data_IF_957468684240
#
_entry.id   IF_957468684240
#
_cell.length_a   1.000
_cell.length_b   1.000
_cell.length_c   1.000
_cell.angle_alpha   90.00
_cell.angle_beta   90.00
_cell.angle_gamma   90.00
#
_symmetry.space_group_name_H-M   'P 1'
#
loop_
_entity.id
_entity.type
_entity.pdbx_description
1 polymer ?
#
# COMPACT_ATOMS: atom_id res chain seq x y z
N UNK A 1 -28.44 -38.45 2.58
CA UNK A 1 -27.94 -38.02 3.61
C UNK A 1 -26.96 -38.83 4.34
N UNK A 2 -25.89 -38.42 3.71
CA UNK A 2 -24.35 -39.60 4.22
C UNK A 2 -23.25 -39.34 3.56
N UNK A 3 -23.01 -37.52 3.68
CA UNK A 3 -21.77 -37.04 3.29
C UNK A 3 -21.47 -35.85 4.25
N UNK A 4 -22.47 -35.29 4.88
CA UNK A 4 -21.89 -34.05 6.06
C UNK A 4 -21.52 -34.92 7.31
N UNK A 5 -21.75 -36.31 7.86
CA UNK A 5 -21.45 -36.97 8.78
C UNK A 5 -19.67 -37.26 8.33
N UNK A 6 -18.82 -37.08 7.36
CA UNK A 6 -17.83 -38.03 7.19
C UNK A 6 -16.86 -36.32 7.12
N UNK A 7 -17.53 -35.07 6.82
CA UNK A 7 -16.83 -33.79 6.93
C UNK A 7 -16.10 -33.16 8.27
N UNK A 8 -17.59 -33.50 9.38
CA UNK A 8 -17.50 -33.02 10.59
C UNK A 8 -16.90 -34.01 11.59
N UNK A 9 -16.57 -35.33 10.98
CA UNK A 9 -15.75 -36.26 11.99
C UNK A 9 -14.62 -36.22 11.98
N UNK A 10 -13.89 -35.74 10.16
CA UNK A 10 -12.35 -35.71 10.12
C UNK A 10 -11.83 -34.31 11.03
N UNK A 11 -12.97 -33.05 11.16
CA UNK A 11 -12.43 -31.87 11.32
C UNK A 11 -12.13 -31.97 12.91
N UNK A 12 -13.25 -32.95 13.89
CA UNK A 12 -13.25 -32.89 15.14
C UNK A 12 -12.13 -33.65 15.29
N UNK A 13 -11.50 -34.85 14.43
CA UNK A 13 -10.60 -35.65 14.95
C UNK A 13 -9.03 -35.02 14.76
N UNK A 14 -8.79 -34.41 13.45
CA UNK A 14 -7.75 -33.18 13.59
C UNK A 14 -7.75 -31.93 14.50
N UNK A 15 -8.88 -31.33 15.21
CA UNK A 15 -8.69 -30.72 16.42
C UNK A 15 -8.38 -31.09 17.54
N UNK A 16 -9.05 -31.87 17.83
CA UNK A 16 -8.42 -32.86 19.07
C UNK A 16 -6.99 -33.40 18.78
N UNK A 17 -6.43 -33.71 17.89
CA UNK A 17 -5.11 -34.84 17.80
C UNK A 17 -4.20 -33.75 17.93
N UNK A 18 -4.86 -32.59 17.32
CA UNK A 18 -3.58 -30.98 17.42
C UNK A 18 -3.68 -30.75 18.52
N UNK A 19 -4.84 -30.65 19.94
CA UNK A 19 -4.56 -29.89 20.99
C UNK A 19 -4.01 -30.93 21.59
N UNK A 20 -3.96 -32.29 21.90
CA UNK A 20 -3.77 -32.84 22.82
C UNK A 20 -2.57 -33.21 22.94
N UNK A 21 -1.07 -32.90 21.93
CA UNK A 21 0.21 -33.24 21.66
C UNK A 21 0.97 -31.85 22.44
N UNK A 22 0.53 -30.70 22.60
CA UNK A 22 1.44 -29.63 23.11
C UNK A 22 1.29 -29.74 24.58
N UNK A 23 0.44 -30.45 25.46
CA UNK A 23 0.68 -30.36 27.17
C UNK A 23 1.99 -31.75 27.47
N UNK A 24 1.72 -32.83 26.73
CA UNK A 24 2.36 -33.57 27.09
C UNK A 24 3.79 -33.75 27.21
N UNK A 25 4.77 -33.00 26.26
CA UNK A 25 6.09 -33.36 25.97
C UNK A 25 6.90 -31.96 26.74
N UNK A 26 5.92 -31.05 27.65
CA UNK A 26 6.49 -30.19 28.72
C UNK A 26 6.71 -30.76 30.13
N UNK A 27 6.29 -31.76 30.47
CA UNK A 27 6.47 -32.72 31.50
C UNK A 27 7.28 -33.23 31.25
N UNK A 28 7.94 -33.68 30.39
CA UNK A 28 8.94 -34.39 30.55
C UNK A 28 10.46 -34.02 30.50
N UNK A 29 10.29 -31.95 29.79
CA UNK A 29 11.35 -30.77 29.74
C UNK A 29 11.95 -30.75 30.99
N UNK A 30 10.53 -30.62 32.33
CA UNK A 30 10.60 -30.03 33.29
C UNK A 30 11.56 -30.71 34.36
N UNK A 31 12.11 -32.08 34.41
CA UNK A 31 12.29 -33.07 35.27
C UNK A 31 14.06 -33.50 34.23
N UNK A 32 14.41 -32.91 33.21
CA UNK A 32 15.41 -33.14 32.63
C UNK A 32 16.31 -31.74 32.40
N UNK A 33 16.91 -31.12 33.64
CA UNK A 33 18.04 -30.10 33.32
C UNK A 33 17.81 -28.84 33.43
N UNK A 34 18.70 -28.42 34.70
CA UNK A 34 18.60 -26.80 34.70
C UNK A 34 19.47 -26.40 33.70
N UNK A 35 19.13 -25.24 32.84
CA UNK A 35 20.04 -24.73 32.28
C UNK A 35 19.28 -22.74 31.40
N UNK A 36 19.59 -21.89 32.30
CA UNK A 36 19.12 -21.07 32.10
C UNK A 36 19.81 -20.09 30.54
N UNK A 37 18.56 -20.37 29.84
CA UNK A 37 18.47 -19.80 28.55
C UNK A 37 17.71 -18.30 28.74
N UNK A 38 18.62 -16.89 28.10
CA UNK A 38 17.97 -16.09 27.80
C UNK A 38 17.43 -15.65 26.83
N UNK A 39 16.31 -16.77 26.34
CA UNK A 39 15.84 -16.17 24.76
C UNK A 39 14.39 -16.48 24.92
N UNK A 40 13.83 -15.78 25.63
CA UNK A 40 12.67 -15.99 25.50
C UNK A 40 11.72 -16.03 24.67
N UNK A 41 10.65 -17.17 24.37
CA UNK A 41 9.52 -16.89 22.73
C UNK A 41 9.18 -15.46 23.00
N UNK A 42 8.44 -14.73 21.64
CA UNK A 42 8.41 -13.18 21.57
C UNK A 42 6.85 -13.21 22.60
N UNK A 43 6.93 -12.33 23.40
CA UNK A 43 6.11 -11.90 24.56
C UNK A 43 4.44 -11.86 23.54
N UNK A 44 3.30 -12.58 24.74
CA UNK A 44 2.04 -12.78 24.27
C UNK A 44 1.34 -11.21 23.58
N UNK A 45 1.73 -10.00 23.95
CA UNK A 45 1.77 -8.41 23.55
C UNK A 45 1.91 -8.57 22.12
N UNK A 46 3.53 -8.68 21.55
CA UNK A 46 4.09 -8.79 20.50
C UNK A 46 3.30 -9.72 19.51
N UNK A 47 3.06 -10.92 19.91
CA UNK A 47 2.44 -11.71 18.93
C UNK A 47 0.86 -11.26 18.60
N UNK A 48 -0.03 -10.38 19.71
CA UNK A 48 -0.60 -10.20 19.62
C UNK A 48 -1.15 -8.72 18.83
N UNK A 49 0.37 -8.40 19.08
CA UNK A 49 0.29 -6.79 18.65
C UNK A 49 0.44 -7.50 16.59
N UNK A 50 1.20 -8.14 16.03
CA UNK A 50 1.76 -8.84 15.17
C UNK A 50 0.04 -9.48 14.43
N UNK A 51 -0.73 -10.38 15.37
CA UNK A 51 -1.72 -10.51 14.53
C UNK A 51 -2.87 -9.96 14.59
N UNK A 52 -2.66 -8.78 15.28
CA UNK A 52 -3.82 -7.49 15.21
C UNK A 52 -3.58 -6.79 14.05
N UNK A 53 -2.07 -6.44 13.50
CA UNK A 53 -1.76 -6.17 12.43
C UNK A 53 -2.03 -6.75 10.95
N UNK A 54 -1.78 -8.00 10.96
CA UNK A 54 -1.90 -9.05 10.26
C UNK A 54 -3.88 -9.11 9.87
N UNK A 55 -4.46 -9.48 11.06
CA UNK A 55 -5.59 -9.28 10.96
C UNK A 55 -6.73 -8.03 10.06
N UNK A 56 -5.74 -6.67 10.91
CA UNK A 56 -6.23 -5.65 9.93
C UNK A 56 -5.52 -5.40 8.60
N UNK A 57 -4.59 -6.09 8.23
CA UNK A 57 -4.50 -6.05 6.75
C UNK A 57 -4.76 -6.91 6.27
N UNK A 58 -5.31 -7.81 6.95
CA UNK A 58 -6.43 -9.51 6.35
C UNK A 58 -7.87 -9.02 5.50
N UNK A 59 -8.08 -7.99 6.24
CA UNK A 59 -9.54 -7.33 6.55
C UNK A 59 -10.40 -7.47 5.31
N UNK A 60 -9.93 -6.95 4.29
CA UNK A 60 -10.36 -6.61 2.64
C UNK A 60 -9.85 -8.10 2.28
N UNK A 61 -9.29 -9.26 2.16
CA UNK A 61 -8.35 -9.81 1.44
C UNK A 61 -9.67 -11.16 2.15
N UNK A 62 -9.95 -11.07 3.34
CA UNK A 62 -11.26 -11.96 3.95
C UNK A 62 -12.50 -11.58 3.61
N UNK A 63 -12.68 -10.33 2.87
CA UNK A 63 -13.82 -9.98 2.32
C UNK A 63 -13.97 -10.52 0.51
N UNK A 64 -12.78 -11.08 0.42
CA UNK A 64 -12.36 -11.24 -1.13
C UNK A 64 -12.59 -12.91 -0.93
N UNK A 65 -11.94 -13.70 0.09
CA UNK A 65 -11.99 -14.78 0.80
C UNK A 65 -13.62 -15.47 0.84
N UNK A 66 -14.32 -14.64 1.89
CA UNK A 66 -15.54 -14.50 2.26
C UNK A 66 -16.88 -14.70 1.36
N UNK A 67 -16.74 -13.62 0.02
CA UNK A 67 -17.60 -13.55 -0.94
C UNK A 67 -17.13 -14.50 -1.96
N UNK A 68 -15.70 -14.79 -2.04
CA UNK A 68 -15.34 -16.26 -2.97
C UNK A 68 -16.33 -17.50 -2.64
N UNK A 69 -16.10 -17.72 -0.88
CA UNK A 69 -16.84 -18.97 -0.33
C UNK A 69 -18.27 -18.48 -0.14
N UNK A 70 -19.07 -17.07 0.03
CA UNK A 70 -20.06 -17.01 -0.20
C UNK A 70 -20.62 -17.49 -1.79
N UNK A 71 -20.25 -17.01 -2.52
CA UNK A 71 -20.10 -17.92 -3.73
C UNK A 71 -20.14 -18.79 -4.50
N UNK A 72 -19.08 -20.12 -3.64
CA UNK A 72 -18.83 -21.20 -3.54
C UNK A 72 -20.01 -21.96 -2.90
N UNK A 73 -20.66 -21.33 -1.46
CA UNK A 73 -21.57 -22.19 -1.27
C UNK A 73 -23.37 -21.92 -1.71
N UNK A 74 -22.92 -20.68 -2.56
CA UNK A 74 -24.51 -20.94 -3.46
C UNK A 74 -24.30 -21.76 -4.88
N UNK A 75 -23.19 -21.97 -4.78
CA UNK A 75 -22.85 -22.56 -6.58
C UNK A 75 -22.29 -24.24 -6.14
N UNK A 76 -22.20 -24.58 -5.15
CA UNK A 76 -22.14 -26.27 -4.79
C UNK A 76 -20.61 -26.32 -5.73
N UNK A 77 -19.68 -25.79 -5.87
CA UNK A 77 -18.37 -25.47 -7.16
C UNK A 77 -17.14 -25.26 -6.49
N UNK A 78 -15.89 -25.78 -6.27
CA UNK A 78 -14.84 -25.44 -5.69
C UNK A 78 -14.18 -24.35 -6.85
N UNK A 79 -14.57 -23.78 -7.78
CA UNK A 79 -13.97 -22.97 -8.83
C UNK A 79 -14.04 -21.70 -7.83
N UNK A 80 -14.96 -20.78 -7.61
CA UNK A 80 -15.38 -19.65 -7.04
C UNK A 80 -14.12 -19.80 -6.23
N UNK A 81 -13.60 -20.55 -4.98
CA UNK A 81 -12.41 -20.56 -4.20
C UNK A 81 -11.20 -20.50 -4.40
N UNK A 82 -10.80 -20.93 -5.55
CA UNK A 82 -9.94 -20.61 -5.92
C UNK A 82 -9.55 -19.85 -7.02
N UNK A 83 -10.28 -19.17 -7.68
CA UNK A 83 -10.34 -17.68 -8.38
C UNK A 83 -10.11 -16.43 -7.19
N UNK A 84 -10.91 -17.11 -5.70
CA UNK A 84 -10.55 -15.87 -4.60
C UNK A 84 -9.84 -15.93 -4.70
N UNK A 85 -9.27 -16.68 -4.26
CA UNK A 85 -7.34 -17.71 -3.76
C UNK A 85 -6.54 -16.54 -4.42
N UNK A 86 -6.89 -16.52 -5.73
CA UNK A 86 -5.93 -16.25 -7.01
C UNK A 86 -5.82 -14.48 -7.27
N UNK A 87 -7.23 -14.17 -6.73
CA UNK A 87 -7.40 -12.93 -6.29
C UNK A 87 -6.83 -11.95 -5.22
N UNK A 88 -6.82 -12.91 -4.47
CA UNK A 88 -6.04 -12.12 -2.90
C UNK A 88 -4.67 -11.63 -2.77
N UNK A 89 -3.59 -12.61 -4.30
CA UNK A 89 -2.35 -11.87 -4.12
C UNK A 89 -2.41 -10.87 -4.63
N UNK A 90 -3.09 -10.52 -6.48
CA UNK A 90 -3.34 -9.20 -6.86
C UNK A 90 -3.92 -8.22 -6.36
N UNK A 91 -4.63 -8.62 -5.30
CA UNK A 91 -5.87 -6.74 -4.83
C UNK A 91 -4.48 -6.47 -3.65
N UNK A 92 -3.79 -7.74 -2.60
CA UNK A 92 -2.76 -7.36 -1.85
C UNK A 92 -1.66 -6.17 -2.44
N UNK A 93 -1.00 -6.85 -3.83
CA UNK A 93 -0.13 -6.07 -4.05
C UNK A 93 -0.49 -4.99 -4.89
N UNK A 94 -1.97 -4.58 -5.67
CA UNK A 94 -2.63 -3.52 -5.99
C UNK A 94 -2.66 -2.49 -4.77
N UNK A 95 -3.17 -3.62 -3.03
CA UNK A 95 -3.10 -2.04 -2.28
C UNK A 95 -1.83 -1.97 -2.03
N UNK A 96 -0.49 -2.40 -1.78
CA UNK A 96 0.81 -2.14 -1.46
C UNK A 96 1.50 -1.40 -2.48
N UNK A 97 1.22 -1.11 -3.50
CA UNK A 97 1.10 -0.15 -4.35
C UNK A 97 0.32 1.03 -4.60
N UNK A 98 -1.12 0.89 -3.93
CA UNK A 98 -1.71 2.34 -3.67
C UNK A 98 -1.28 2.68 -2.28
N UNK A 99 -0.91 2.28 -0.99
CA UNK A 99 -0.32 2.79 -0.30
C UNK A 99 1.56 3.29 -0.33
N UNK A 100 2.00 2.76 -1.29
CA UNK A 100 3.39 3.45 -1.75
C UNK A 100 3.43 4.69 -2.24
N UNK A 101 1.90 4.58 -3.02
CA UNK A 101 1.93 5.88 -4.04
C UNK A 101 0.97 6.73 -3.16
N UNK A 102 0.88 6.68 -2.03
CA UNK A 102 0.32 7.38 -0.75
C UNK A 102 0.83 8.00 0.09
N UNK A 103 1.94 6.97 0.39
CA UNK A 103 3.43 7.56 0.98
C UNK A 103 4.43 8.18 0.51
N UNK A 104 4.58 8.19 -1.29
CA UNK A 104 5.33 8.84 -2.42
C UNK A 104 4.47 10.26 -2.26
N UNK A 105 3.30 10.75 -2.16
CA UNK A 105 2.58 11.66 -2.10
C UNK A 105 2.70 12.82 -0.59
N UNK A 106 2.54 12.09 0.26
CA UNK A 106 2.61 12.31 1.81
C UNK A 106 3.83 13.01 1.40
N UNK A 107 5.25 11.97 1.06
CA UNK A 107 6.19 12.54 1.40
C UNK A 107 6.53 13.79 0.21
N UNK A 108 6.35 14.01 -0.88
CA UNK A 108 6.42 15.36 -1.73
C UNK A 108 5.61 16.51 -0.97
N UNK A 109 4.53 16.40 -0.08
CA UNK A 109 3.60 17.10 0.57
C UNK A 109 4.79 17.65 1.94
N UNK A 110 5.50 16.32 2.19
CA UNK A 110 6.11 16.87 3.52
C UNK A 110 7.08 17.70 3.02
N UNK A 111 7.75 17.60 1.88
CA UNK A 111 8.91 18.05 1.36
C UNK A 111 8.67 19.65 0.87
N UNK A 112 7.45 19.89 0.29
CA UNK A 112 6.90 21.25 0.32
C UNK A 112 6.73 21.67 1.06
N UNK A 113 6.23 21.68 2.54
CA UNK A 113 6.58 21.83 3.68
C UNK A 113 7.54 22.17 4.29
N UNK A 114 8.45 21.58 4.16
CA UNK A 114 9.84 21.94 4.51
C UNK A 114 10.65 23.43 3.88
N UNK A 115 10.42 22.91 2.52
CA UNK A 115 10.84 24.23 1.76
C UNK A 115 10.48 25.48 1.79
N UNK A 116 8.85 25.64 2.23
CA UNK A 116 8.24 26.51 3.14
C UNK A 116 8.46 26.89 4.27
N UNK A 117 8.68 26.17 5.29
CA UNK A 117 9.59 26.21 6.87
C UNK A 117 10.72 27.04 6.10
N UNK A 118 11.60 26.22 5.94
CA UNK A 118 12.75 26.69 5.80
C UNK A 118 13.05 28.27 4.99
N UNK A 119 11.96 28.49 4.20
CA UNK A 119 12.37 29.86 3.38
C UNK A 119 11.81 30.79 4.94
N UNK A 120 10.47 30.67 5.20
CA UNK A 120 10.37 31.57 6.80
C UNK A 120 11.69 31.72 7.79
N UNK A 121 11.86 30.62 7.86
CA UNK A 121 13.60 30.56 8.99
C UNK A 121 14.16 31.43 8.15
N UNK A 122 14.96 31.57 6.64
CA UNK A 122 16.14 32.12 6.99
C UNK A 122 15.36 33.80 6.54
N UNK A 123 14.09 33.50 6.01
CA UNK A 123 13.45 35.13 5.65
C UNK A 123 13.51 36.06 7.11
N UNK A 124 12.88 35.34 8.17
CA UNK A 124 13.54 35.47 10.17
C UNK A 124 14.95 35.72 10.25
N UNK A 125 15.76 35.69 9.32
CA UNK A 125 17.18 36.16 9.45
C UNK A 125 17.87 35.19 9.80
N UNK A 126 17.72 34.04 9.84
CA UNK A 126 18.41 32.78 10.63
C UNK A 126 19.31 32.35 9.79
N UNK A 127 20.45 32.03 10.35
CA UNK A 127 21.32 31.28 9.33
C UNK A 127 20.89 30.29 8.88
N UNK A 128 21.41 29.44 7.35
CA UNK A 128 21.01 28.77 6.48
C UNK A 128 20.68 26.95 7.36
N UNK A 129 22.26 26.76 7.99
CA UNK A 129 22.37 25.59 8.85
C UNK A 129 20.83 25.73 10.40
N UNK A 130 21.04 26.67 11.03
CA UNK A 130 20.08 26.69 12.17
C UNK A 130 18.52 26.69 11.54
N UNK A 131 18.40 27.39 10.58
CA UNK A 131 16.86 27.39 9.86
C UNK A 131 16.25 25.94 9.01
N UNK A 132 17.79 25.03 8.50
CA UNK A 132 17.37 23.60 8.32
C UNK A 132 17.10 22.75 9.67
N UNK A 133 17.53 22.97 10.65
CA UNK A 133 17.64 21.92 11.73
C UNK A 133 16.01 22.56 12.33
N UNK A 134 15.22 23.70 12.46
CA UNK A 134 14.13 23.95 12.87
C UNK A 134 13.21 23.15 11.45
N UNK A 135 13.54 23.88 10.42
CA UNK A 135 12.40 23.31 9.53
C UNK A 135 12.50 21.74 9.32
N UNK A 136 13.47 20.92 9.85
CA UNK A 136 13.47 19.83 9.75
C UNK A 136 13.10 18.88 10.72
N UNK A 137 12.31 19.77 12.07
CA UNK A 137 11.99 19.03 13.24
C UNK A 137 9.99 18.95 12.98
N UNK A 138 9.93 20.36 12.28
CA UNK A 138 8.17 20.44 11.98
C UNK A 138 8.10 19.57 10.96
N UNK A 139 8.74 19.17 9.87
CA UNK A 139 8.37 18.52 8.45
C UNK A 139 9.13 17.06 9.06
N UNK A 140 8.22 16.24 8.20
CA UNK A 140 8.74 15.24 7.78
C UNK A 140 8.93 14.32 6.29
N UNK A 141 9.58 15.66 6.20
CA UNK A 141 9.89 15.83 4.27
C UNK A 141 11.36 14.83 4.20
N UNK A 142 12.14 14.60 5.27
CA UNK A 142 13.52 14.29 5.22
C UNK A 142 13.50 12.63 5.62
N UNK A 143 12.68 12.08 6.16
CA UNK A 143 12.09 10.76 6.71
C UNK A 143 13.40 10.05 7.14
N UNK A 144 13.97 9.31 7.06
CA UNK A 144 14.79 8.20 7.49
C UNK A 144 16.22 9.12 7.52
N UNK A 145 16.58 9.85 6.53
CA UNK A 145 17.45 10.59 6.28
C UNK A 145 17.86 12.11 7.13
N UNK A 146 16.85 12.58 7.84
CA UNK A 146 16.53 13.35 8.80
C UNK A 146 17.85 13.77 9.59
N UNK A 147 18.51 12.30 10.16
CA UNK A 147 19.47 12.40 10.81
C UNK A 147 20.76 12.73 10.45
N UNK A 148 20.81 12.26 8.70
CA UNK A 148 22.13 12.69 8.62
C UNK A 148 22.64 14.20 7.88
N UNK A 149 21.10 14.99 7.52
CA UNK A 149 21.17 15.83 6.72
C UNK A 149 21.05 17.05 8.47
N UNK A 150 20.38 16.43 9.14
CA UNK A 150 20.72 17.23 10.57
C UNK A 150 22.24 17.17 10.84
N UNK A 151 22.42 16.17 10.91
CA UNK A 151 23.98 15.76 11.34
C UNK A 151 25.26 16.96 10.57
N UNK A 152 24.96 17.14 8.93
CA UNK A 152 25.36 17.98 8.16
C UNK A 152 25.36 19.35 8.56
N UNK A 153 24.03 19.40 8.49
CA UNK A 153 23.90 20.61 9.29
C UNK A 153 24.56 21.49 10.18
N UNK A 154 24.46 20.56 11.55
CA UNK A 154 25.12 21.15 12.93
C UNK A 154 26.69 21.12 12.82
N UNK A 155 27.04 20.28 12.12
CA UNK A 155 28.45 19.65 12.27
C UNK A 155 29.41 20.59 10.90
N UNK A 156 29.02 21.37 10.08
CA UNK A 156 29.50 21.90 8.86
C UNK A 156 30.04 21.02 8.35
N UNK A 157 29.16 20.00 7.72
CA UNK A 157 28.95 18.55 7.03
C UNK A 157 28.61 19.07 5.20
N UNK A 158 28.51 18.55 4.25
CA UNK A 158 28.21 18.49 3.33
C UNK A 158 26.33 18.32 3.37
N UNK A 159 26.10 19.03 3.07
CA UNK A 159 24.28 18.83 3.27
C UNK A 159 23.93 19.19 2.09
N UNK A 160 24.80 18.92 1.01
CA UNK A 160 24.39 19.11 -0.75
C UNK A 160 24.15 17.90 -1.02
N UNK A 161 25.11 16.88 -0.40
CA UNK A 161 25.84 15.43 -0.87
C UNK A 161 24.12 14.92 0.33
N UNK A 162 23.93 15.19 1.76
CA UNK A 162 22.57 14.24 2.34
C UNK A 162 21.43 14.47 1.71
N UNK A 163 21.19 15.76 1.32
CA UNK A 163 20.11 16.01 0.94
C UNK A 163 19.92 15.36 -0.59
N UNK A 164 20.60 15.34 -1.51
CA UNK A 164 21.22 14.33 -2.73
C UNK A 164 20.31 13.16 -2.71
N UNK A 165 21.28 12.42 -1.30
CA UNK A 165 20.90 10.89 -0.93
C UNK A 165 20.10 10.78 -0.42
N UNK A 166 19.01 11.44 0.14
CA UNK A 166 18.01 11.65 0.92
C UNK A 166 16.96 11.66 -0.55
N UNK A 167 16.85 12.30 -1.59
CA UNK A 167 16.19 12.59 -2.31
C UNK A 167 15.99 11.49 -3.32
N UNK A 168 16.96 10.35 -3.32
CA UNK A 168 16.50 9.03 -3.40
C UNK A 168 15.44 7.68 -3.42
N UNK A 169 14.77 8.44 -1.98
CA UNK A 169 13.71 8.23 -1.71
C UNK A 169 12.76 8.42 -2.09
N UNK A 170 11.38 7.47 -3.03
CA UNK A 170 10.16 8.10 -3.82
C UNK A 170 9.17 8.88 -3.05
N UNK A 171 9.66 10.11 -3.64
CA UNK A 171 8.27 11.37 -2.91
C UNK A 171 9.31 12.33 -2.72
N UNK A 172 11.03 12.38 -2.50
CA UNK A 172 11.94 13.31 -2.45
C UNK A 172 12.25 13.85 -2.95
N UNK A 173 12.07 14.06 -3.82
CA UNK A 173 12.46 14.12 -5.94
C UNK A 173 12.61 15.80 -5.60
N UNK A 174 12.04 16.59 -4.99
CA UNK A 174 12.20 18.16 -4.74
C UNK A 174 13.29 18.45 -3.18
N UNK A 175 13.94 17.83 -2.87
CA UNK A 175 15.16 17.29 -2.13
C UNK A 175 16.18 17.76 -3.15
N UNK A 176 16.52 17.33 -4.48
CA UNK A 176 16.92 18.09 -5.38
C UNK A 176 17.38 18.99 -5.41
N UNK A 177 16.07 20.17 -6.06
CA UNK A 177 15.96 21.05 -5.85
C UNK A 177 16.56 22.45 -4.65
N UNK A 178 16.13 21.74 -3.38
CA UNK A 178 16.80 22.06 -1.87
C UNK A 178 17.43 22.29 -2.28
N UNK A 179 18.97 21.29 -2.82
CA UNK A 179 20.07 20.60 -2.72
C UNK A 179 20.95 21.72 -3.27
N UNK A 180 20.19 21.70 -4.84
CA UNK A 180 20.39 23.19 -5.82
C UNK A 180 20.56 24.40 -5.36
N UNK A 181 19.41 24.75 -4.52
CA UNK A 181 19.19 25.88 -4.18
C UNK A 181 20.15 26.61 -2.89
N UNK A 182 20.64 25.27 -1.91
CA UNK A 182 21.38 25.49 -1.15
C UNK A 182 22.94 25.81 -1.83
N UNK A 183 23.52 25.16 -2.67
CA UNK A 183 24.38 25.19 -3.24
C UNK A 183 25.01 26.67 -4.21
N UNK A 184 23.73 27.11 -4.79
CA UNK A 184 24.01 28.34 -5.53
C UNK A 184 23.70 29.35 -4.27
N UNK A 185 23.38 29.23 -3.17
CA UNK A 185 23.32 30.10 -1.79
C UNK A 185 24.37 30.51 -0.98
N UNK A 186 24.93 29.19 -1.01
CA UNK A 186 26.35 29.23 0.16
C UNK A 186 27.49 29.71 -0.82
N UNK A 187 27.50 29.31 -2.10
CA UNK A 187 28.69 29.24 -3.40
C UNK A 187 28.95 30.84 -3.71
N UNK A 188 27.34 31.14 -3.98
CA UNK A 188 27.48 32.76 -4.92
C UNK A 188 26.61 33.64 -3.93
N UNK A 189 26.54 33.57 -2.18
CA UNK A 189 25.94 34.26 -1.65
C UNK A 189 24.70 35.16 -1.93
N UNK A 190 23.35 34.23 -3.09
CA UNK A 190 22.39 34.21 -3.33
C UNK A 190 21.32 34.20 -2.18
N UNK A 191 20.05 35.22 -2.23
CA UNK A 191 18.78 34.49 -1.25
C UNK A 191 18.11 33.25 -1.48
N UNK A 192 18.91 32.76 -0.10
CA UNK A 192 18.41 31.06 -0.20
C UNK A 192 17.01 31.23 -0.23
N UNK A 193 16.46 32.10 0.71
CA UNK A 193 15.13 32.29 0.86
C UNK A 193 14.14 32.28 -0.59
N UNK A 194 14.44 33.77 -1.81
CA UNK A 194 13.97 33.54 -2.57
C UNK A 194 14.19 32.27 -3.91
N UNK A 195 15.53 31.58 -3.39
CA UNK A 195 15.24 30.00 -4.69
C UNK A 195 14.42 29.31 -4.07
N UNK A 196 14.03 29.03 -2.78
CA UNK A 196 13.19 28.70 -1.87
C UNK A 196 11.92 28.44 -1.79
N UNK A 197 11.40 30.20 -1.94
CA UNK A 197 10.10 29.87 -2.53
C UNK A 197 9.81 29.66 -4.03
N UNK A 198 10.51 29.83 -4.81
CA UNK A 198 10.50 29.60 -6.19
C UNK A 198 10.42 28.16 -6.41
N UNK A 199 11.31 27.50 -5.92
CA UNK A 199 11.16 26.12 -5.46
C UNK A 199 9.90 25.35 -4.75
N UNK A 200 9.46 26.12 -3.92
CA UNK A 200 8.19 25.63 -3.31
C UNK A 200 6.77 25.88 -3.48
N UNK A 201 6.98 27.16 -4.52
CA UNK A 201 5.81 27.72 -5.45
C UNK A 201 5.71 26.44 -6.81
N UNK A 202 7.49 26.27 -7.27
CA UNK A 202 7.54 25.30 -8.49
C UNK A 202 6.52 23.81 -8.06
N UNK A 203 7.09 23.47 -7.16
CA UNK A 203 6.24 21.58 -6.41
C UNK A 203 4.88 22.20 -6.28
N UNK A 204 4.66 22.58 -5.92
CA UNK A 204 2.95 23.51 -5.32
C UNK A 204 2.15 23.19 -6.44
N UNK A 205 2.78 24.20 -7.88
CA UNK A 205 2.00 24.20 -9.06
C UNK A 205 2.15 22.77 -9.96
N UNK A 206 3.44 21.80 -9.93
CA UNK A 206 3.14 20.43 -10.21
C UNK A 206 2.36 19.57 -9.52
N UNK A 207 2.22 20.11 -8.19
CA UNK A 207 1.07 19.12 -7.47
C UNK A 207 -0.27 19.88 -7.82
N UNK A 208 -0.39 20.69 -8.18
CA UNK A 208 -2.01 21.17 -8.17
C UNK A 208 -1.80 20.76 -9.64
N UNK A 209 -1.69 21.03 -11.00
CA UNK A 209 -1.05 20.36 -12.10
C UNK A 209 -1.86 19.09 -11.85
N UNK A 210 -1.20 18.65 -11.24
CA UNK A 210 -1.63 16.69 -11.36
C UNK A 210 -2.98 16.36 -10.27
N UNK A 211 -3.10 17.09 -9.69
CA UNK A 211 -4.21 17.07 -9.14
C UNK A 211 -5.15 17.54 -9.95
N UNK A 212 -5.55 18.85 -11.00
CA UNK A 212 -6.41 19.17 -12.11
C UNK A 212 -6.60 18.01 -12.85
N UNK A 213 -5.34 17.25 -13.77
CA UNK A 213 -5.21 16.18 -14.45
C UNK A 213 -6.01 15.14 -13.91
N UNK A 214 -6.04 14.78 -12.36
CA UNK A 214 -7.09 13.65 -11.83
C UNK A 214 -8.36 14.13 -11.73
N UNK A 215 -8.69 15.14 -11.59
CA UNK A 215 -10.00 15.79 -11.70
C UNK A 215 -10.60 15.53 -12.84
N UNK A 216 -9.74 16.35 -13.65
CA UNK A 216 -9.97 16.08 -15.02
C UNK A 216 -10.58 14.41 -15.54
N UNK A 217 -9.67 13.92 -15.24
CA UNK A 217 -9.63 12.23 -15.44
C UNK A 217 -10.69 11.31 -14.74
N UNK A 218 -11.31 12.14 -13.77
CA UNK A 218 -12.27 11.27 -12.52
C UNK A 218 -13.90 11.01 -13.02
N UNK A 219 -13.97 11.46 -14.64
CA UNK A 219 -15.18 11.33 -15.32
C UNK A 219 -14.78 9.94 -16.41
N UNK A 220 -13.49 10.06 -16.71
CA UNK A 220 -13.36 9.23 -17.58
C UNK A 220 -12.61 7.66 -16.61
N UNK A 221 -12.60 7.73 -15.59
CA UNK A 221 -12.46 6.48 -14.54
C UNK A 221 -13.65 6.10 -14.06
N UNK A 222 -14.49 6.96 -13.79
CA UNK A 222 -15.64 6.98 -13.59
C UNK A 222 -16.72 5.87 -14.24
N UNK A 223 -16.74 6.07 -15.90
CA UNK A 223 -17.60 5.74 -16.39
C UNK A 223 -16.67 4.40 -16.92
N UNK A 224 -15.68 4.33 -16.75
CA UNK A 224 -14.98 2.88 -17.18
C UNK A 224 -14.86 2.02 -15.91
N UNK A 225 -15.59 2.26 -14.80
CA UNK A 225 -15.56 1.57 -14.02
C UNK A 225 -16.97 1.20 -13.47
N UNK A 226 -18.00 2.05 -13.94
CA UNK A 226 -19.50 1.72 -14.30
C UNK A 226 -19.69 0.49 -15.42
N UNK A 227 -18.73 0.91 -16.42
CA UNK A 227 -18.67 -0.41 -17.46
C UNK A 227 -18.28 -1.86 -16.95
N UNK A 228 -17.31 -1.92 -16.27
CA UNK A 228 -17.11 -2.91 -15.80
C UNK A 228 -17.68 -3.19 -14.80
N UNK A 229 -18.55 -2.69 -13.93
CA UNK A 229 -19.54 -3.20 -13.33
C UNK A 229 -20.45 -3.68 -13.71
N UNK A 230 -21.08 -3.74 -15.45
CA UNK A 230 -22.03 -3.96 -16.12
C UNK A 230 -22.54 -5.86 -15.93
N UNK A 231 -21.23 -6.25 -16.24
CA UNK A 231 -21.29 -7.81 -16.14
C UNK A 231 -21.99 -8.21 -14.96
N UNK A 232 -21.14 -7.92 -13.78
CA UNK A 232 -22.27 -8.13 -12.39
C UNK A 232 -23.37 -7.96 -12.52
N UNK A 233 -23.54 -6.91 -12.47
CA UNK A 233 -25.02 -6.68 -12.50
C UNK A 233 -25.91 -7.39 -13.79
N UNK A 234 -24.98 -7.51 -14.77
CA UNK A 234 -26.05 -8.65 -15.53
C UNK A 234 -26.43 -10.14 -14.71
N UNK A 235 -25.37 -10.60 -14.28
CA UNK A 235 -25.96 -11.63 -13.76
C UNK A 235 -26.44 -11.59 -12.15
N UNK A 236 -26.05 -10.53 -11.64
CA UNK A 236 -27.07 -10.68 -10.48
C UNK A 236 -28.78 -10.85 -11.16
N UNK A 237 -29.06 -9.61 -12.16
CA UNK A 237 -30.34 -9.77 -12.91
C UNK A 237 -30.53 -11.04 -13.47
N UNK A 238 -29.89 -11.71 -13.93
CA UNK A 238 -30.04 -12.85 -14.56
C UNK A 238 -30.81 -13.90 -13.71
N UNK A 239 -30.13 -14.11 -12.15
CA UNK A 239 -30.10 -14.55 -11.26
C UNK A 239 -31.19 -14.53 -10.81
N UNK A 240 -31.90 -13.08 -10.43
CA UNK A 240 -32.97 -12.81 -10.10
C UNK A 240 -34.20 -13.37 -10.27
N UNK A 241 -34.13 -13.08 -12.11
CA UNK A 241 -34.68 -13.82 -12.80
C UNK A 241 -35.35 -15.26 -12.76
N UNK A 242 -34.56 -16.14 -12.46
CA UNK A 242 -34.26 -17.43 -12.03
C UNK A 242 -33.74 -18.30 -12.83
N UNK A 243 -32.49 -17.32 -13.84
CA UNK A 243 -32.15 -17.83 -15.28
C UNK A 243 -31.28 -19.42 -14.44
N UNK A 244 -30.27 -19.59 -12.92
CA UNK A 244 -29.33 -19.54 -12.73
C UNK A 244 -28.46 -19.96 -13.40
N UNK A 245 -27.73 -18.70 -13.89
CA UNK A 245 -26.16 -18.70 -15.01
C UNK A 245 -25.26 -19.01 -14.15
N UNK A 246 -25.32 -18.78 -13.10
CA UNK A 246 -24.23 -19.20 -12.24
C UNK A 246 -23.61 -20.92 -12.21
N UNK A 247 -25.15 -21.70 -12.18
CA UNK A 247 -25.01 -23.10 -12.03
C UNK A 247 -24.65 -23.31 -13.69
N UNK A 248 -24.61 -22.83 -14.60
CA UNK A 248 -24.03 -22.91 -16.17
C UNK A 248 -22.71 -22.52 -15.99
N UNK A 249 -22.61 -21.52 -15.80
CA UNK A 249 -21.25 -20.84 -15.94
C UNK A 249 -20.22 -21.82 -15.50
N UNK A 250 -20.61 -22.36 -13.99
CA UNK A 250 -19.65 -22.84 -12.72
C UNK A 250 -19.52 -24.22 -13.44
N UNK A 251 -20.91 -25.19 -14.17
CA UNK A 251 -20.76 -26.52 -14.50
C UNK A 251 -20.42 -27.24 -15.75
N UNK A 252 -20.57 -25.97 -17.05
CA UNK A 252 -20.29 -26.18 -18.68
C UNK A 252 -19.47 -26.12 -18.67
N UNK A 253 -18.05 -26.59 -19.46
CA UNK A 253 -17.28 -26.10 -19.65
C UNK A 253 -17.04 -25.22 -20.74
N UNK A 254 -18.19 -24.89 -21.71
CA UNK A 254 -18.44 -23.97 -22.95
C UNK A 254 -18.74 -22.15 -22.18
N UNK A 255 -19.50 -22.48 -20.41
CA UNK A 255 -19.48 -21.49 -19.31
C UNK A 255 -17.96 -21.37 -18.80
N UNK A 256 -17.40 -21.61 -18.23
CA UNK A 256 -15.99 -21.44 -18.21
C UNK A 256 -14.94 -21.11 -19.07
N UNK A 257 -14.94 -21.47 -20.22
CA UNK A 257 -14.49 -20.67 -21.36
C UNK A 257 -15.18 -19.06 -21.88
N UNK A 258 -15.95 -18.91 -21.40
CA UNK A 258 -16.92 -17.69 -21.91
C UNK A 258 -16.31 -16.74 -20.68
N UNK A 259 -16.04 -17.55 -19.09
CA UNK A 259 -15.80 -16.72 -17.96
C UNK A 259 -14.53 -15.95 -18.00
N UNK A 260 -13.56 -17.20 -18.61
CA UNK A 260 -12.14 -16.94 -18.89
C UNK A 260 -12.18 -15.54 -19.75
N UNK A 261 -12.27 -15.97 -20.84
CA UNK A 261 -12.43 -15.01 -21.81
C UNK A 261 -12.94 -13.26 -21.22
N UNK A 262 -14.05 -13.61 -20.46
CA UNK A 262 -14.87 -12.10 -19.91
C UNK A 262 -13.77 -11.66 -18.95
N UNK A 263 -13.05 -12.32 -18.58
CA UNK A 263 -12.25 -11.96 -17.33
C UNK A 263 -10.98 -11.29 -18.31
N UNK A 264 -10.54 -12.00 -19.21
CA UNK A 264 -9.11 -11.14 -19.68
C UNK A 264 -9.70 -10.25 -20.81
N UNK A 265 -10.88 -10.42 -21.22
CA UNK A 265 -11.20 -9.20 -21.99
C UNK A 265 -11.50 -8.31 -20.85
N UNK A 266 -11.88 -8.06 -19.94
CA UNK A 266 -12.38 -6.70 -18.79
C UNK A 266 -10.92 -6.44 -18.15
N UNK A 267 -9.93 -7.53 -17.64
CA UNK A 267 -8.82 -7.48 -17.51
C UNK A 267 -7.76 -6.55 -18.55
N UNK A 268 -7.83 -6.76 -19.56
CA UNK A 268 -7.28 -6.48 -20.62
C UNK A 268 -7.49 -4.43 -20.79
N UNK A 269 -9.17 -4.61 -20.85
CA UNK A 269 -9.59 -3.32 -21.14
C UNK A 269 -9.30 -2.28 -19.03
N UNK A 270 -9.62 -2.67 -18.60
CA UNK A 270 -8.75 -2.46 -17.03
C UNK A 270 -7.23 -1.78 -17.50
N UNK A 271 -6.53 -2.53 -18.00
CA UNK A 271 -4.76 -2.07 -18.26
C UNK A 271 -4.95 -0.97 -18.73
N UNK A 272 -5.37 -1.36 -20.12
CA UNK A 272 -5.68 -0.41 -21.07
C UNK A 272 -6.01 1.24 -20.49
N UNK A 273 -7.21 0.80 -20.31
CA UNK A 273 -7.89 2.71 -19.31
C UNK A 273 -6.68 3.14 -18.16
N UNK A 274 -5.95 2.76 -17.32
CA UNK A 274 -4.80 2.40 -16.66
C UNK A 274 -3.57 3.17 -17.07
N UNK A 275 -3.18 2.33 -18.22
CA UNK A 275 -2.24 2.64 -19.23
C UNK A 275 -2.44 3.78 -19.95
N UNK A 276 -3.53 4.33 -20.60
CA UNK A 276 -3.61 5.77 -21.11
C UNK A 276 -3.72 6.15 -19.86
N UNK A 277 -4.44 6.56 -18.82
CA UNK A 277 -4.36 7.11 -17.67
C UNK A 277 -2.90 7.48 -17.45
N UNK A 278 -2.68 6.82 -16.73
CA UNK A 278 -0.76 6.65 -16.58
C UNK A 278 0.18 7.42 -17.37
N UNK A 279 -0.15 7.32 -18.69
CA UNK A 279 0.39 7.91 -19.99
C UNK A 279 -0.20 9.50 -19.94
N UNK A 280 -1.12 10.17 -19.39
CA UNK A 280 -1.45 11.25 -19.48
C UNK A 280 -1.17 12.16 -18.23
N UNK A 281 -1.40 10.78 -17.28
CA UNK A 281 -0.08 11.98 -15.75
C UNK A 281 1.46 11.98 -15.84
N UNK A 282 1.96 11.36 -17.38
CA UNK A 282 3.46 11.66 -17.42
C UNK A 282 3.46 12.73 -18.05
N UNK A 283 3.08 13.49 -19.00
CA UNK A 283 3.04 14.48 -19.67
C UNK A 283 2.75 15.80 -19.36
#
# INVERSE_FOLDING_TARGET
MSLSATVACLGAAAWLLGGRHYGARRARLLLAGGGVVTAGPPSWEQAVRELRRLWGRLGVEWWSLAAGLLLALLGASLIPVVAGAAGVPVLRRMRLARQAGRARERRADAVIGLCGALAAEVRAGRQPGEALLRAARDSGGLGEARAAVVAAARFGGDVQGALAVAARQPGAEGLLGLAACWRVAVDQGAGLAAGLDRLDGALRAERDQRADLRAQLAGARATAVLLAALPALGLLLGSAMGADPLRVLLHSGAGLGCLLAGAVFEGAGMWWVARIVRGAEAV
#
